data_IF_163456801589
#
_entry.id   IF_163456801589
#
_cell.length_a   1.000
_cell.length_b   1.000
_cell.length_c   1.000
_cell.angle_alpha   90.00
_cell.angle_beta   90.00
_cell.angle_gamma   90.00
#
_symmetry.space_group_name_H-M   'P 1'
#
loop_
_entity.id
_entity.type
_entity.pdbx_description
1 polymer ?
#
# COMPACT_ATOMS: atom_id res chain seq x y z
N UNK A 1 13.26 -16.45 11.20
CA UNK A 1 13.53 -17.16 10.27
C UNK A 1 13.07 -15.80 8.93
N UNK A 2 13.54 -15.53 8.09
CA UNK A 2 13.11 -14.67 7.61
C UNK A 2 12.30 -15.73 6.06
N UNK A 3 10.98 -15.48 5.67
CA UNK A 3 10.40 -15.88 4.88
C UNK A 3 10.21 -15.54 3.46
N UNK A 4 11.14 -16.54 2.55
CA UNK A 4 10.90 -16.55 1.49
C UNK A 4 10.14 -16.57 0.47
N UNK A 5 8.57 -16.73 1.27
CA UNK A 5 7.38 -16.61 0.49
C UNK A 5 7.37 -15.20 0.29
N UNK A 6 6.35 -15.01 -0.59
CA UNK A 6 5.34 -13.25 -0.96
C UNK A 6 4.63 -13.02 0.47
N UNK A 7 4.64 -11.34 0.18
CA UNK A 7 3.92 -11.12 1.70
C UNK A 7 2.31 -11.20 1.59
N UNK A 8 2.14 -11.54 0.40
CA UNK A 8 0.41 -11.45 0.09
C UNK A 8 0.34 -12.93 1.02
N UNK A 9 1.39 -13.83 1.45
CA UNK A 9 0.24 -14.99 2.25
C UNK A 9 0.62 -14.92 3.65
N UNK A 10 1.23 -13.87 4.23
CA UNK A 10 1.22 -13.27 5.94
C UNK A 10 -0.05 -12.07 5.51
N UNK A 11 -0.14 -11.04 4.89
CA UNK A 11 -1.17 -9.89 4.89
C UNK A 11 -2.23 -10.18 3.61
N UNK A 12 -3.13 -10.47 4.02
CA UNK A 12 -4.53 -10.33 2.90
C UNK A 12 -4.77 -9.11 2.61
N UNK A 13 -4.31 -8.26 1.80
CA UNK A 13 -4.56 -7.27 1.13
C UNK A 13 -5.93 -7.39 0.26
N UNK A 14 -7.08 -7.15 -0.14
CA UNK A 14 -7.75 -6.97 -0.91
C UNK A 14 -7.61 -7.13 -3.10
N UNK A 15 -7.40 -7.68 -3.44
CA UNK A 15 -6.74 -7.73 -4.88
C UNK A 15 -7.26 -6.12 -5.74
N UNK A 16 -8.03 -5.23 -5.11
CA UNK A 16 -8.40 -4.04 -5.94
C UNK A 16 -7.01 -3.30 -5.23
N UNK A 17 -6.82 -3.22 -4.46
CA UNK A 17 -5.35 -2.14 -4.16
C UNK A 17 -4.28 -2.70 -4.87
N UNK A 18 -3.98 -3.61 -5.54
CA UNK A 18 -2.77 -4.17 -5.70
C UNK A 18 -1.94 -3.25 -6.61
N UNK A 19 -3.11 -2.35 -7.89
CA UNK A 19 -2.56 -1.32 -9.14
C UNK A 19 -2.39 0.17 -8.14
N UNK A 20 -2.97 -0.05 -6.82
CA UNK A 20 -2.82 1.43 -6.35
C UNK A 20 -1.13 1.90 -6.06
N UNK A 21 -0.53 3.22 -6.27
CA UNK A 21 0.50 3.53 -6.15
C UNK A 21 1.03 3.50 -4.69
N UNK A 22 2.12 2.86 -4.21
CA UNK A 22 2.77 2.17 -3.18
C UNK A 22 2.58 3.65 -1.66
N UNK A 23 2.85 5.18 -2.49
CA UNK A 23 2.32 6.42 -1.74
C UNK A 23 0.77 6.44 -1.27
N UNK A 24 0.17 5.79 -1.76
CA UNK A 24 -1.66 5.38 -1.55
C UNK A 24 -1.72 4.99 0.25
N UNK A 25 -0.39 4.27 0.66
CA UNK A 25 -0.31 3.65 1.93
C UNK A 25 -0.71 5.11 2.88
N UNK A 26 -0.18 5.89 2.30
CA UNK A 26 -0.76 7.67 3.60
C UNK A 26 -1.78 7.62 3.88
N UNK A 27 -2.78 6.81 3.06
CA UNK A 27 -4.35 7.08 3.77
C UNK A 27 -4.30 5.86 5.13
N UNK A 28 -3.56 5.09 5.11
CA UNK A 28 -3.76 4.73 6.68
C UNK A 28 -3.48 5.29 7.85
N UNK A 29 -4.38 5.55 8.98
CA UNK A 29 -4.21 5.89 10.01
C UNK A 29 -2.99 5.31 10.79
N UNK A 30 -2.19 6.64 11.01
CA UNK A 30 -1.07 5.78 11.77
C UNK A 30 -0.31 6.60 12.65
N UNK A 31 0.15 5.81 13.70
CA UNK A 31 1.38 6.26 14.99
C UNK A 31 2.69 7.45 14.66
N UNK A 32 2.91 6.89 12.77
CA UNK A 32 4.19 7.35 12.98
C UNK A 32 4.03 8.87 12.09
N UNK A 33 5.21 9.26 12.43
CA UNK A 33 5.90 10.85 12.04
C UNK A 33 5.61 10.62 10.04
N UNK A 34 5.15 11.82 9.51
CA UNK A 34 5.16 11.61 7.75
C UNK A 34 6.41 11.57 7.58
N UNK A 35 7.52 11.89 8.09
CA UNK A 35 9.04 11.74 7.56
C UNK A 35 8.90 10.37 7.40
N UNK A 36 9.13 9.77 8.56
CA UNK A 36 9.06 7.81 8.91
C UNK A 36 8.57 7.56 7.40
N UNK A 37 7.10 7.84 7.44
CA UNK A 37 5.93 7.03 6.49
C UNK A 37 6.78 7.89 4.75
N UNK A 38 7.55 8.47 4.77
CA UNK A 38 8.21 9.51 3.71
C UNK A 38 9.25 8.54 3.10
N UNK A 39 10.34 8.16 4.43
CA UNK A 39 11.42 7.55 3.96
C UNK A 39 10.70 5.75 3.66
N UNK A 40 10.28 5.46 4.36
CA UNK A 40 9.76 4.11 4.10
C UNK A 40 9.33 3.89 2.45
N UNK A 41 8.34 4.65 1.92
CA UNK A 41 7.74 4.68 0.85
C UNK A 41 8.54 5.25 -0.18
N UNK A 42 9.53 6.20 -0.21
CA UNK A 42 10.58 6.47 -1.02
C UNK A 42 11.42 5.43 -1.14
N UNK A 43 12.10 4.58 -0.13
CA UNK A 43 12.98 3.60 -0.06
C UNK A 43 12.64 2.71 -0.75
N UNK A 44 11.37 2.39 -0.94
CA UNK A 44 10.56 0.97 -1.40
C UNK A 44 10.29 1.46 -3.02
N UNK A 45 10.16 2.59 -3.66
CA UNK A 45 9.98 3.60 -4.46
C UNK A 45 11.56 3.37 -5.44
N UNK A 46 12.06 3.63 -4.73
CA UNK A 46 13.71 3.87 -5.09
C UNK A 46 14.50 1.99 -5.24
N UNK A 47 13.78 1.51 -5.07
CA UNK A 47 13.91 -0.19 -5.45
C UNK A 47 13.11 -0.51 -6.00
N UNK A 48 11.98 0.39 -7.35
CA UNK A 48 11.37 -0.17 -7.92
C UNK A 48 9.72 -0.94 -7.43
N UNK A 49 9.69 -1.17 -6.34
CA UNK A 49 8.17 -1.10 -5.83
C UNK A 49 7.46 0.00 -5.90
N UNK A 50 6.54 -0.07 -7.02
CA UNK A 50 5.64 1.33 -7.44
C UNK A 50 4.36 0.97 -7.01
N UNK A 51 4.19 -0.49 -6.80
CA UNK A 51 2.69 -0.51 -6.23
C UNK A 51 2.51 -1.40 -5.42
N UNK A 52 1.16 -0.85 -5.19
CA UNK A 52 0.97 -2.58 -3.55
C UNK A 52 1.17 -3.96 -3.97
N UNK A 53 0.85 -4.26 -5.27
CA UNK A 53 0.92 -5.31 -5.81
C UNK A 53 2.15 -5.38 -5.43
N UNK A 54 3.31 -5.10 -5.73
CA UNK A 54 4.85 -5.28 -6.41
C UNK A 54 5.16 -5.81 -5.15
N UNK A 55 4.88 -5.21 -3.73
CA UNK A 55 5.30 -5.33 -2.34
C UNK A 55 4.66 -6.49 -2.17
N UNK A 56 3.24 -6.86 -2.48
CA UNK A 56 2.75 -7.87 -1.92
C UNK A 56 3.25 -9.25 -2.57
N UNK A 57 3.86 -8.97 -3.52
CA UNK A 57 3.91 -10.79 -4.47
C UNK A 57 5.95 -10.49 -4.53
N UNK A 58 6.40 -9.67 -3.14
CA UNK A 58 7.50 -9.67 -2.89
C UNK A 58 7.93 -11.05 -1.52
N UNK A 59 9.23 -11.27 -1.34
CA UNK A 59 9.07 -11.73 -0.12
C UNK A 59 10.03 -10.63 1.49
N UNK A 60 9.45 -11.12 2.50
CA UNK A 60 10.15 -10.20 3.51
C UNK A 60 11.32 -9.64 3.60
N UNK A 61 12.24 -11.37 2.36
CA UNK A 61 13.62 -10.92 2.73
C UNK A 61 14.47 -9.89 1.50
N UNK A 62 13.71 -10.18 0.49
CA UNK A 62 13.90 -9.09 -0.86
C UNK A 62 13.44 -7.61 -0.20
N UNK A 63 12.19 -7.70 0.61
CA UNK A 63 11.99 -5.90 1.05
C UNK A 63 12.76 -5.27 1.61
N UNK A 64 13.39 -6.29 3.03
CA UNK A 64 14.76 -5.77 4.07
C UNK A 64 15.75 -5.65 3.48
N UNK A 65 15.95 -6.14 2.63
CA UNK A 65 17.61 -5.85 1.12
C UNK A 65 17.67 -4.89 0.61
N UNK A 66 16.09 -4.18 0.22
CA UNK A 66 16.27 -2.96 -0.26
C UNK A 66 16.68 -2.11 0.13
N UNK A 67 17.57 -0.89 -0.67
CA UNK A 67 18.63 -0.03 -0.14
C UNK A 67 17.89 0.98 1.05
N UNK A 68 18.06 1.03 2.11
CA UNK A 68 17.52 2.04 3.23
C UNK A 68 15.81 1.64 3.79
N UNK A 69 15.85 0.50 3.21
CA UNK A 69 14.74 0.01 4.22
C UNK A 69 15.27 -1.25 5.34
N UNK A 70 15.22 -1.07 6.06
CA UNK A 70 15.19 -1.73 7.17
C UNK A 70 13.85 -2.68 8.08
N UNK A 71 14.14 -3.45 8.96
CA UNK A 71 13.19 -4.04 9.66
C UNK A 71 11.71 -2.92 10.08
N UNK A 72 12.59 -1.64 10.64
CA UNK A 72 11.34 -0.71 11.35
C UNK A 72 10.53 -0.18 10.01
N UNK A 73 11.13 -0.34 8.65
CA UNK A 73 10.71 0.53 7.37
C UNK A 73 9.27 -0.99 6.82
N UNK A 74 9.62 -2.02 6.94
CA UNK A 74 9.01 -3.62 7.06
C UNK A 74 8.06 -3.45 8.46
N UNK A 75 7.88 -3.09 9.63
CA UNK A 75 7.17 -3.02 10.53
C UNK A 75 6.06 -1.95 9.91
N UNK A 76 6.59 -0.71 9.39
CA UNK A 76 5.48 0.69 9.40
C UNK A 76 4.78 -0.12 7.95
N UNK A 77 5.19 -0.97 7.16
CA UNK A 77 4.80 -0.81 6.11
C UNK A 77 3.86 -2.37 6.03
N UNK A 78 4.11 -3.03 6.87
CA UNK A 78 2.95 -4.35 7.46
C UNK A 78 1.65 -3.52 8.27
N UNK A 79 1.77 -2.33 8.95
CA UNK A 79 1.15 -2.10 9.82
C UNK A 79 0.48 -0.61 8.95
N UNK A 80 0.22 -0.31 7.60
CA UNK A 80 -0.07 0.40 7.06
C UNK A 80 -1.29 -0.46 6.13
N UNK A 81 -0.47 -1.40 5.16
CA UNK A 81 -1.16 -2.50 4.58
C UNK A 81 -2.57 -3.58 5.56
N UNK A 82 -1.88 -3.69 6.94
CA UNK A 82 -3.15 -4.65 7.98
C UNK A 82 -4.02 -3.23 7.76
N UNK A 83 -3.97 -1.85 8.11
CA UNK A 83 -4.57 -1.24 8.01
C UNK A 83 -6.06 -0.63 6.48
N UNK A 84 -5.16 -0.75 5.56
CA UNK A 84 -6.15 -0.91 4.03
C UNK A 84 -6.64 -2.33 4.33
N UNK A 85 -5.88 -3.51 4.77
CA UNK A 85 -6.88 -4.44 4.83
C UNK A 85 -8.37 -5.18 5.38
N UNK A 86 -7.70 -3.99 6.44
CA UNK A 86 -9.39 -3.93 7.78
C UNK A 86 -9.93 -3.17 7.55
N UNK A 87 -9.68 -2.01 6.70
CA UNK A 87 -10.75 -0.70 6.94
C UNK A 87 -10.63 -0.15 4.97
N UNK A 88 -10.92 -0.90 4.11
CA UNK A 88 -11.08 -0.67 2.96
C UNK A 88 -11.71 0.54 2.50
N UNK A 89 -12.33 0.80 2.96
CA UNK A 89 -13.43 1.89 3.00
C UNK A 89 -12.50 3.26 2.78
N UNK A 90 -11.50 3.76 3.32
CA UNK A 90 -10.44 4.28 3.50
C UNK A 90 -10.62 5.45 1.68
N UNK A 91 -10.36 4.16 0.96
CA UNK A 91 -9.93 4.74 -0.49
C UNK A 91 -11.15 5.86 -0.85
N UNK A 92 -12.15 6.08 -0.16
CA UNK A 92 -13.04 7.02 -0.36
C UNK A 92 -12.54 8.22 0.52
N UNK A 93 -11.92 8.20 1.82
CA UNK A 93 -11.04 9.65 2.02
C UNK A 93 -9.70 9.84 1.67
N UNK A 94 -9.71 10.20 0.26
CA UNK A 94 -8.97 10.54 -0.63
C UNK A 94 -8.41 11.93 -0.66
N UNK A 95 -8.90 13.05 0.29
CA UNK A 95 -8.80 14.31 0.29
C UNK A 95 -7.74 14.35 1.14
N UNK A 96 -7.32 13.94 1.83
CA UNK A 96 -5.82 13.80 2.54
C UNK A 96 -5.18 13.98 1.70
N UNK A 97 -5.14 13.18 1.07
CA UNK A 97 -3.77 13.06 -0.39
C UNK A 97 -3.84 14.19 -1.02
N UNK A 98 -2.22 14.46 -1.33
CA UNK A 98 -1.39 15.77 -2.15
C UNK A 98 -1.93 15.46 -3.56
N UNK A 99 -1.82 16.07 -4.15
CA UNK A 99 -1.47 15.86 -5.70
C UNK A 99 0.22 16.02 -5.74
N UNK A 100 0.38 14.73 -6.99
CA UNK A 100 -0.59 14.51 -8.03
C UNK A 100 -1.18 13.09 -7.69
N UNK A 101 -0.67 12.78 -6.55
CA UNK A 101 -1.44 10.97 -6.13
C UNK A 101 -2.80 10.94 -5.56
N UNK A 102 -3.47 12.31 -5.44
CA UNK A 102 -5.11 12.22 -5.35
C UNK A 102 -5.67 11.89 -6.59
N UNK A 103 -5.01 12.36 -7.49
CA UNK A 103 -5.92 12.80 -9.26
C UNK A 103 -5.62 10.96 -9.38
N UNK A 104 -4.25 10.51 -9.32
CA UNK A 104 -3.69 9.51 -9.93
C UNK A 104 -4.57 8.32 -9.12
N UNK A 105 -5.21 8.21 -7.53
CA UNK A 105 -5.88 7.60 -7.47
C UNK A 105 -7.63 7.35 -7.53
N UNK A 106 -7.87 8.79 -7.66
CA UNK A 106 -9.61 9.06 -8.30
C UNK A 106 -9.65 8.14 -9.67
N UNK A 107 -8.65 8.41 -10.47
CA UNK A 107 -8.53 7.78 -12.00
C UNK A 107 -8.22 6.45 -11.89
N UNK A 108 -7.91 5.98 -10.81
CA UNK A 108 -7.68 4.49 -10.50
C UNK A 108 -9.47 3.50 -10.09
N UNK A 109 -10.19 4.59 -8.93
CA UNK A 109 -11.38 4.13 -8.96
C UNK A 109 -12.26 4.16 -10.11
N UNK A 110 -12.13 5.19 -11.06
CA UNK A 110 -13.20 5.32 -11.79
C UNK A 110 -12.70 3.92 -12.98
N UNK A 111 -11.58 3.14 -13.00
CA UNK A 111 -11.38 1.96 -13.91
C UNK A 111 -12.21 0.85 -13.94
N UNK A 112 -13.01 0.51 -14.78
CA UNK A 112 -14.02 -0.52 -14.32
C UNK A 112 -13.22 -1.80 -13.49
N UNK A 113 -12.60 -2.62 -13.62
CA UNK A 113 -12.14 -3.53 -12.94
C UNK A 113 -11.96 -2.95 -11.49
N UNK A 114 -11.37 -1.73 -11.04
CA UNK A 114 -10.91 -1.39 -9.67
C UNK A 114 -12.77 -0.66 -9.17
N UNK A 115 -13.46 -0.57 -10.04
CA UNK A 115 -14.54 -0.33 -9.78
C UNK A 115 -15.83 -1.42 -9.34
N UNK A 116 -15.89 -2.28 -9.76
CA UNK A 116 -16.15 -3.44 -9.62
C UNK A 116 -15.91 -4.11 -8.21
N UNK A 117 -14.47 -4.24 -8.15
CA UNK A 117 -13.74 -4.92 -7.38
C UNK A 117 -14.28 -4.07 -5.94
N UNK A 118 -14.31 -3.07 -5.95
CA UNK A 118 -14.69 -1.94 -4.83
C UNK A 118 -16.23 -2.34 -4.69
N UNK A 119 -17.50 -2.35 -5.58
CA UNK A 119 -18.36 -2.71 -5.15
C UNK A 119 -18.64 -4.43 -4.79
N UNK A 120 -17.84 -4.81 -5.42
CA UNK A 120 -17.55 -6.44 -4.75
C UNK A 120 -17.50 -6.51 -3.10
N UNK A 121 -17.02 -5.85 -2.59
CA UNK A 121 -16.26 -5.20 -0.93
C UNK A 121 -16.94 -4.27 -0.54
N UNK A 122 -18.41 -4.09 -0.94
CA UNK A 122 -19.09 -2.82 -0.32
C UNK A 122 -19.21 -1.35 -0.59
N UNK A 123 -18.21 -0.96 -1.24
CA UNK A 123 -17.72 0.13 -1.42
C UNK A 123 -18.70 0.95 -2.23
N UNK A 124 -19.25 2.09 -2.28
CA UNK A 124 -19.81 2.74 -2.98
C UNK A 124 -19.20 4.00 -3.70
N UNK A 125 -18.25 4.19 -4.46
CA UNK A 125 -17.82 5.24 -4.80
C UNK A 125 -19.16 6.75 -5.48
#
# INVERSE_FOLDING_TARGET
MKIKAPLKFSIHVPLVFYPFPIHFLRIAPTDFSDRSISRVLNSLQEGDFITIGDVLNTSIIELVNTRNFGEKGLYMLCGMLETISHNPELILDTDNLKPPLRNEVECLKQKKPVKNQLLDLGIKL
#
